data_IF_467514850802
#
_entry.id   IF_467514850802
#
_cell.length_a   1.000
_cell.length_b   1.000
_cell.length_c   1.000
_cell.angle_alpha   90.00
_cell.angle_beta   90.00
_cell.angle_gamma   90.00
#
_symmetry.space_group_name_H-M   'P 1'
#
loop_
_entity.id
_entity.type
_entity.pdbx_description
1 polymer ?
#
# COMPACT_ATOMS: atom_id res chain seq x y z
N UNK A 1 1.89 12.40 40.27
CA UNK A 1 1.28 11.85 38.49
C UNK A 1 2.70 12.07 37.86
N UNK A 2 3.16 11.32 37.57
CA UNK A 2 4.89 11.06 36.85
C UNK A 2 4.59 11.93 35.69
N UNK A 3 5.51 12.51 35.38
CA UNK A 3 5.68 12.73 33.67
C UNK A 3 5.85 12.32 32.72
N UNK A 4 5.25 12.63 31.10
CA UNK A 4 5.36 11.99 29.77
C UNK A 4 6.45 11.39 29.93
N UNK A 5 6.92 9.95 29.71
CA UNK A 5 7.85 9.78 28.66
C UNK A 5 7.65 9.65 27.11
N UNK A 6 8.48 10.54 26.42
CA UNK A 6 8.98 10.49 24.95
C UNK A 6 9.60 8.95 24.93
N UNK A 7 9.53 8.90 23.78
CA UNK A 7 9.42 7.53 23.52
C UNK A 7 11.42 7.95 23.35
N UNK A 8 11.94 7.03 23.91
CA UNK A 8 13.64 7.08 23.89
C UNK A 8 14.00 6.88 22.47
N UNK A 9 15.41 7.64 22.26
CA UNK A 9 15.62 8.39 20.91
C UNK A 9 15.70 6.46 20.42
N UNK A 10 16.07 5.23 20.94
CA UNK A 10 16.15 4.22 20.39
C UNK A 10 14.66 3.77 20.08
N UNK A 11 13.51 3.90 20.64
CA UNK A 11 12.23 3.29 20.54
C UNK A 11 11.60 4.10 19.34
N UNK A 12 12.12 5.72 18.63
CA UNK A 12 11.97 6.26 17.76
C UNK A 12 12.35 5.75 17.04
N UNK A 13 13.44 5.24 16.79
CA UNK A 13 13.97 4.50 15.62
C UNK A 13 13.67 3.42 15.10
N UNK A 14 13.17 2.62 15.74
CA UNK A 14 12.05 1.23 15.72
C UNK A 14 11.01 1.46 15.11
N UNK A 15 10.08 2.51 16.05
CA UNK A 15 8.83 3.23 15.62
C UNK A 15 9.13 3.57 13.90
N UNK A 16 9.89 4.31 13.26
CA UNK A 16 10.59 5.03 11.85
C UNK A 16 10.60 3.75 11.24
N UNK A 17 11.61 2.63 11.61
CA UNK A 17 12.04 1.49 11.06
C UNK A 17 10.65 0.77 10.46
N UNK A 18 10.29 0.72 11.49
CA UNK A 18 8.79 -0.26 11.47
C UNK A 18 7.69 0.30 10.19
N UNK A 19 7.37 1.83 10.09
CA UNK A 19 6.68 2.14 9.02
C UNK A 19 7.77 2.33 7.70
N UNK A 20 9.06 2.32 7.81
CA UNK A 20 9.49 2.68 6.40
C UNK A 20 9.48 1.37 5.24
N UNK A 21 10.05 0.25 6.64
CA UNK A 21 9.46 -1.55 6.16
C UNK A 21 8.26 -1.61 5.60
N UNK A 22 7.19 -1.50 6.49
CA UNK A 22 5.59 -1.40 5.81
C UNK A 22 5.20 -0.67 4.82
N UNK A 23 5.71 0.21 4.44
CA UNK A 23 5.38 0.88 2.94
C UNK A 23 6.27 0.00 1.93
N UNK A 24 7.32 0.04 2.43
CA UNK A 24 8.24 -1.10 1.23
C UNK A 24 7.50 -2.63 1.04
N UNK A 25 7.05 -3.43 2.55
CA UNK A 25 6.74 -4.60 2.47
C UNK A 25 5.14 -4.38 1.34
N UNK A 26 4.57 -3.12 1.53
CA UNK A 26 2.90 -3.24 0.94
C UNK A 26 3.35 -2.58 -1.21
N UNK A 27 4.78 -1.74 -0.66
CA UNK A 27 4.43 -1.73 -2.36
C UNK A 27 5.22 -3.00 -3.43
N UNK A 28 5.80 -4.05 -2.28
CA UNK A 28 6.42 -4.85 -3.55
C UNK A 28 5.05 -5.74 -3.33
N UNK A 29 4.27 -6.18 -2.69
CA UNK A 29 2.92 -6.63 -2.64
C UNK A 29 1.79 -5.90 -4.09
N UNK A 30 2.27 -4.74 -4.24
CA UNK A 30 1.29 -4.06 -5.11
C UNK A 30 1.86 -4.37 -6.19
N UNK A 31 2.97 -4.21 -6.76
CA UNK A 31 3.70 -4.74 -7.76
C UNK A 31 3.00 -6.38 -8.14
N UNK A 32 2.98 -7.04 -7.23
CA UNK A 32 2.73 -8.39 -7.27
C UNK A 32 1.23 -8.39 -7.73
N UNK A 33 0.26 -7.93 -6.71
CA UNK A 33 -1.04 -7.77 -7.63
C UNK A 33 -0.99 -7.35 -8.64
N UNK A 34 -0.50 -5.89 -9.13
CA UNK A 34 -0.73 -5.92 -10.88
C UNK A 34 -0.26 -6.99 -11.63
N UNK A 35 1.02 -7.82 -10.88
CA UNK A 35 0.71 -8.58 -12.87
C UNK A 35 -0.37 -9.72 -12.21
N UNK A 36 -0.52 -9.91 -11.08
CA UNK A 36 -1.67 -10.82 -10.99
C UNK A 36 -3.06 -10.29 -11.63
N UNK A 37 -2.96 -9.07 -12.15
CA UNK A 37 -4.41 -8.72 -12.24
C UNK A 37 -4.21 -8.74 -13.75
N UNK A 38 -2.93 -8.39 -14.50
CA UNK A 38 -2.90 -8.74 -15.59
C UNK A 38 -2.85 -10.19 -16.35
N UNK A 39 -2.71 -11.09 -15.33
CA UNK A 39 -2.55 -12.84 -15.63
C UNK A 39 -4.22 -13.37 -15.17
N UNK A 40 -5.29 -12.65 -14.69
CA UNK A 40 -6.59 -12.83 -13.99
C UNK A 40 -7.21 -13.38 -14.91
N UNK A 41 -7.31 -14.57 -15.25
CA UNK A 41 -8.55 -14.68 -16.33
C UNK A 41 -9.65 -15.07 -15.67
N UNK A 42 -10.21 -15.44 -14.58
CA UNK A 42 -11.41 -15.19 -13.70
C UNK A 42 -11.53 -14.04 -12.98
N UNK A 43 -12.77 -13.43 -12.92
CA UNK A 43 -13.32 -12.70 -12.48
C UNK A 43 -13.44 -12.47 -10.95
N UNK A 44 -13.64 -13.78 -10.72
CA UNK A 44 -13.01 -13.67 -9.07
C UNK A 44 -11.84 -13.48 -8.43
N UNK A 45 -11.03 -14.15 -9.20
CA UNK A 45 -9.17 -13.81 -9.06
C UNK A 45 -9.23 -12.60 -8.49
N UNK A 46 -9.89 -11.85 -10.07
CA UNK A 46 -9.88 -10.45 -10.05
C UNK A 46 -10.03 -9.49 -8.90
N UNK A 47 -11.43 -10.02 -8.80
CA UNK A 47 -11.77 -9.39 -7.22
C UNK A 47 -11.42 -9.54 -6.25
N UNK A 48 -10.87 -10.52 -5.54
CA UNK A 48 -9.96 -10.54 -4.60
C UNK A 48 -8.93 -9.69 -4.64
N UNK A 49 -8.18 -10.02 -5.65
CA UNK A 49 -6.81 -9.00 -6.02
C UNK A 49 -6.80 -7.79 -6.07
N UNK A 50 -8.28 -7.09 -6.35
CA UNK A 50 -8.42 -5.48 -6.40
C UNK A 50 -8.73 -5.31 -4.65
N UNK A 51 -9.89 -6.39 -3.78
CA UNK A 51 -9.88 -6.25 -2.52
C UNK A 51 -8.16 -6.20 -1.67
N UNK A 52 -7.24 -6.94 -1.84
CA UNK A 52 -6.19 -6.78 -1.43
C UNK A 52 -5.62 -5.70 -2.03
N UNK A 53 -5.64 -4.68 -2.74
CA UNK A 53 -5.17 -3.82 -3.79
C UNK A 53 -5.36 -2.58 -2.77
N UNK A 54 -6.75 -2.19 -2.32
CA UNK A 54 -7.32 -1.41 -1.42
C UNK A 54 -6.63 -1.19 -0.35
N UNK A 55 -6.88 -2.74 0.59
CA UNK A 55 -5.87 -3.05 1.48
C UNK A 55 -4.34 -2.59 1.69
N UNK A 56 -3.53 -2.95 0.45
CA UNK A 56 -2.09 -2.77 0.61
C UNK A 56 -1.75 -1.26 0.07
N UNK A 57 -2.70 -0.61 -0.57
CA UNK A 57 -2.75 0.84 -1.09
C UNK A 57 -2.12 1.57 0.39
N UNK A 58 -3.64 1.40 0.98
CA UNK A 58 -3.64 2.06 2.10
C UNK A 58 -2.81 2.00 3.44
N UNK A 59 -2.22 0.40 3.48
CA UNK A 59 -0.91 0.27 3.75
C UNK A 59 0.29 1.12 3.43
N UNK A 60 0.05 1.46 2.50
CA UNK A 60 1.12 2.18 1.56
C UNK A 60 1.20 3.64 1.37
N UNK A 61 0.43 4.14 2.25
CA UNK A 61 -0.09 5.58 2.48
C UNK A 61 -0.62 6.22 1.40
N UNK A 62 -1.58 5.67 0.39
CA UNK A 62 -2.37 6.39 -0.26
C UNK A 62 -3.50 7.05 -0.06
N UNK A 63 -4.02 8.23 -0.50
CA UNK A 63 -5.19 8.70 0.31
C UNK A 63 -6.52 8.22 -0.61
N UNK A 64 -7.29 8.22 0.51
CA UNK A 64 -8.65 7.39 0.53
C UNK A 64 -9.20 7.72 -1.12
N UNK A 65 -9.59 9.04 -1.35
CA UNK A 65 -9.77 9.49 -2.71
C UNK A 65 -8.74 8.79 -3.92
N UNK A 66 -8.18 8.59 -3.85
CA UNK A 66 -7.08 7.58 -5.26
C UNK A 66 -7.11 6.69 -4.50
N UNK A 67 -7.43 6.05 -3.47
CA UNK A 67 -7.57 4.54 -3.30
C UNK A 67 -9.22 4.22 -4.37
N UNK A 68 -9.93 4.59 -4.03
CA UNK A 68 -11.61 4.60 -4.62
C UNK A 68 -11.64 4.42 -5.90
N UNK A 69 -10.78 5.54 -6.93
CA UNK A 69 -11.02 6.23 -8.00
C UNK A 69 -10.18 5.08 -8.68
N UNK A 70 -9.09 4.34 -8.05
CA UNK A 70 -8.43 3.03 -9.31
C UNK A 70 -9.13 2.01 -8.61
N UNK A 71 -9.56 1.69 -7.14
CA UNK A 71 -10.59 0.83 -6.90
C UNK A 71 -12.08 0.81 -8.22
N UNK A 72 -12.68 1.51 -8.24
CA UNK A 72 -13.50 1.89 -9.07
C UNK A 72 -13.25 1.63 -10.67
N UNK A 73 -12.06 2.36 -10.73
CA UNK A 73 -11.95 2.09 -12.08
C UNK A 73 -11.64 0.41 -12.74
N UNK A 74 -11.22 -0.07 -11.92
CA UNK A 74 -10.83 -1.79 -12.19
C UNK A 74 -9.96 -1.85 -12.93
N UNK A 75 -8.79 -0.87 -13.29
CA UNK A 75 -8.00 -0.88 -14.51
C UNK A 75 -6.54 -1.31 -14.11
N UNK A 76 -5.91 -2.13 -14.20
CA UNK A 76 -4.36 -2.41 -13.79
C UNK A 76 -3.69 -1.73 -13.75
N UNK A 77 -3.55 -1.02 -15.26
CA UNK A 77 -2.56 0.56 -15.24
C UNK A 77 -2.62 1.71 -14.35
N UNK A 78 -3.92 1.90 -14.31
CA UNK A 78 -3.55 2.92 -13.38
C UNK A 78 -3.86 3.00 -11.88
N UNK A 79 -3.68 1.14 -11.33
CA UNK A 79 -3.12 0.59 -10.21
C UNK A 79 -1.71 0.93 -10.76
N UNK A 80 -0.56 0.39 -11.47
CA UNK A 80 0.46 0.34 -11.39
C UNK A 80 1.09 1.61 -11.48
N UNK A 81 0.18 2.93 -11.99
CA UNK A 81 0.80 4.30 -12.31
C UNK A 81 0.59 4.74 -10.74
N UNK A 82 -0.16 4.53 -9.96
CA UNK A 82 -0.37 4.79 -8.77
C UNK A 82 0.90 3.92 -7.83
N UNK A 83 1.39 2.51 -8.06
CA UNK A 83 2.07 2.21 -7.42
C UNK A 83 3.75 2.70 -7.61
N UNK A 84 3.51 3.23 -8.74
CA UNK A 84 4.94 3.97 -9.07
C UNK A 84 4.67 5.57 -8.80
N UNK A 85 3.89 6.10 -8.29
CA UNK A 85 4.01 7.19 -7.81
C UNK A 85 4.12 7.38 -6.16
N UNK A 86 3.57 5.98 -5.24
CA UNK A 86 3.84 5.73 -4.19
C UNK A 86 5.43 5.29 -3.93
N UNK A 87 5.84 4.54 -4.57
CA UNK A 87 7.40 4.15 -5.10
C UNK A 87 8.21 5.37 -4.95
N UNK A 88 7.89 6.47 -5.91
CA UNK A 88 9.23 7.31 -6.19
C UNK A 88 8.91 8.17 -5.28
N UNK A 89 7.38 8.21 -4.65
CA UNK A 89 7.55 9.84 -3.21
C UNK A 89 7.23 8.86 -1.80
N UNK A 90 8.12 8.11 -1.62
CA UNK A 90 8.60 7.77 -0.23
C UNK A 90 9.55 8.12 -0.06
#
# INVERSE_FOLDING_TARGET
MPKGQGLSRHQEKIVKRYYEHRDTIALARLQEIVSELYLAESQAKANKLWTSAGKALKNAGAGQAEIDRTLDARDPAKLASLVTRLSRGG
#
